data_IF_689321366080
#
_entry.id   IF_689321366080
#
_cell.length_a   1.000
_cell.length_b   1.000
_cell.length_c   1.000
_cell.angle_alpha   90.00
_cell.angle_beta   90.00
_cell.angle_gamma   90.00
#
_symmetry.space_group_name_H-M   'P 1'
#
loop_
_entity.id
_entity.type
_entity.pdbx_description
1 polymer ?
#
# COMPACT_ATOMS: atom_id res chain seq x y z
N UNK A 1 4.21 10.70 19.89
CA UNK A 1 4.95 10.00 19.59
C UNK A 1 6.24 9.08 20.26
N UNK A 2 6.24 7.77 20.51
CA UNK A 2 7.53 6.93 20.71
C UNK A 2 8.53 7.54 20.50
N UNK A 3 9.32 7.04 21.38
CA UNK A 3 10.83 7.51 20.69
C UNK A 3 11.11 6.45 19.52
N UNK A 4 12.25 6.95 18.86
CA UNK A 4 12.36 6.29 17.87
C UNK A 4 13.84 4.85 18.48
N UNK A 5 13.26 3.85 18.28
CA UNK A 5 14.46 2.90 18.79
C UNK A 5 15.60 2.91 17.91
N UNK A 6 17.25 2.40 18.94
CA UNK A 6 18.01 2.54 18.11
C UNK A 6 18.56 1.81 16.63
N UNK A 7 18.98 2.57 15.21
CA UNK A 7 19.56 1.64 14.48
C UNK A 7 19.82 0.92 14.53
N UNK A 8 20.20 -0.37 14.28
CA UNK A 8 21.38 -1.35 14.18
C UNK A 8 22.40 -1.37 13.37
N UNK A 9 23.33 -1.67 14.01
CA UNK A 9 24.76 -1.51 13.64
C UNK A 9 24.74 -1.97 12.00
N UNK A 10 24.10 -2.97 11.86
CA UNK A 10 24.40 -3.63 10.58
C UNK A 10 23.27 -2.80 9.54
N UNK A 11 22.52 -2.55 9.55
CA UNK A 11 21.31 -1.33 9.14
C UNK A 11 21.99 -0.26 8.67
N UNK A 12 22.49 0.46 9.74
CA UNK A 12 23.46 1.49 8.99
C UNK A 12 24.51 0.99 8.44
N UNK A 13 25.35 0.52 8.68
CA UNK A 13 26.17 0.02 7.78
C UNK A 13 25.85 -0.18 6.07
N UNK A 14 24.60 -0.84 5.96
CA UNK A 14 24.22 -0.75 4.83
C UNK A 14 23.85 0.28 3.73
N UNK A 15 23.62 1.11 4.72
CA UNK A 15 22.72 2.61 4.63
C UNK A 15 24.30 3.22 3.93
N UNK A 16 25.46 3.31 4.91
CA UNK A 16 26.43 3.62 4.84
C UNK A 16 27.38 3.24 3.47
N UNK A 17 27.72 2.14 2.72
CA UNK A 17 27.60 1.72 1.59
C UNK A 17 27.00 2.30 0.67
N UNK A 18 25.61 1.93 0.85
CA UNK A 18 24.64 2.65 -0.62
C UNK A 18 24.80 4.33 -0.68
N UNK A 19 25.13 4.86 0.14
CA UNK A 19 25.50 6.64 0.33
C UNK A 19 27.24 6.86 0.43
N UNK A 20 27.59 5.97 0.38
CA UNK A 20 29.36 6.10 -0.09
C UNK A 20 29.87 6.44 1.05
N UNK A 21 29.62 6.61 2.39
CA UNK A 21 30.15 7.01 3.65
C UNK A 21 29.43 7.45 4.58
N UNK A 22 29.26 8.07 5.43
CA UNK A 22 28.71 8.29 7.26
C UNK A 22 27.71 8.78 6.31
N UNK A 23 26.48 8.50 7.05
CA UNK A 23 25.09 8.93 6.86
C UNK A 23 24.70 9.71 8.32
N UNK A 24 23.78 10.66 7.77
CA UNK A 24 23.07 11.83 8.92
C UNK A 24 21.88 10.85 8.65
N UNK A 25 20.84 10.77 9.96
CA UNK A 25 19.52 10.27 10.21
C UNK A 25 18.66 11.29 10.35
N UNK A 26 17.45 11.19 9.43
CA UNK A 26 16.20 11.98 9.70
C UNK A 26 15.13 11.01 10.35
N UNK A 27 14.62 11.05 11.52
CA UNK A 27 13.43 10.40 11.54
C UNK A 27 11.87 10.91 10.87
N UNK A 28 11.26 9.42 9.94
CA UNK A 28 10.48 9.84 9.09
C UNK A 28 8.80 9.34 9.73
N UNK A 29 9.12 8.30 10.55
CA UNK A 29 7.82 7.98 11.20
C UNK A 29 8.32 6.41 12.18
N UNK A 30 7.44 6.90 13.12
CA UNK A 30 7.34 5.56 14.23
C UNK A 30 5.77 5.19 14.70
N UNK A 31 5.42 4.49 14.45
CA UNK A 31 4.31 4.08 14.39
C UNK A 31 4.01 1.95 14.23
N UNK A 32 3.09 1.72 15.89
CA UNK A 32 2.60 0.11 15.57
C UNK A 32 4.21 -0.35 15.44
N UNK A 33 5.20 -0.37 16.15
CA UNK A 33 6.18 -1.23 16.36
C UNK A 33 7.58 -1.13 15.02
N UNK A 34 7.12 -0.01 14.58
CA UNK A 34 7.64 0.18 12.60
C UNK A 34 7.98 1.55 13.02
N UNK A 35 9.55 1.73 13.07
CA UNK A 35 9.94 3.17 12.78
C UNK A 35 11.01 3.11 11.58
N UNK A 36 10.73 4.10 10.98
CA UNK A 36 11.82 4.32 9.36
C UNK A 36 12.46 6.01 9.60
N UNK A 37 13.87 5.85 8.96
CA UNK A 37 14.68 6.78 8.98
C UNK A 37 14.99 7.16 7.45
N UNK A 38 15.33 8.10 7.08
CA UNK A 38 15.67 8.46 6.09
C UNK A 38 17.38 9.05 6.47
N UNK A 39 18.37 8.31 5.85
CA UNK A 39 19.77 8.35 6.00
C UNK A 39 20.40 9.10 4.01
N UNK A 40 21.05 9.79 4.80
CA UNK A 40 21.86 11.01 3.85
C UNK A 40 23.08 11.36 3.99
N UNK A 41 24.17 10.95 3.14
CA UNK A 41 25.57 11.21 2.89
C UNK A 41 25.93 12.22 2.42
N UNK A 42 27.03 11.98 2.10
CA UNK A 42 27.64 13.17 1.36
C UNK A 42 27.46 13.50 -0.53
N UNK A 43 26.78 12.23 -0.84
CA UNK A 43 26.54 11.82 -2.11
C UNK A 43 24.78 11.88 -2.20
N UNK A 44 24.87 12.09 -3.83
CA UNK A 44 23.40 12.16 -3.66
C UNK A 44 22.19 11.36 -3.96
N UNK A 45 22.74 10.41 -3.50
CA UNK A 45 21.69 8.75 -2.95
C UNK A 45 21.66 9.00 -1.40
N UNK A 46 20.13 8.65 -1.06
CA UNK A 46 19.68 8.41 -0.05
C UNK A 46 19.34 6.69 0.26
N UNK A 47 19.09 6.45 1.69
CA UNK A 47 18.79 5.23 1.83
C UNK A 47 17.13 5.47 2.95
N UNK A 48 16.47 4.66 2.62
CA UNK A 48 15.13 4.42 3.79
C UNK A 48 15.79 3.08 4.81
N UNK A 49 15.61 3.62 6.34
CA UNK A 49 16.17 2.40 6.80
C UNK A 49 14.84 2.12 7.84
N UNK A 50 14.02 0.93 7.83
CA UNK A 50 12.56 0.79 8.80
C UNK A 50 13.46 -0.72 9.74
N UNK A 51 12.53 -0.14 10.63
CA UNK A 51 13.25 -0.84 11.76
C UNK A 51 11.63 -1.48 12.60
N UNK A 52 11.84 -2.58 12.71
CA UNK A 52 10.30 -3.07 12.90
C UNK A 52 11.20 -3.63 14.57
N UNK A 53 10.17 -3.59 15.83
CA UNK A 53 10.42 -3.84 17.17
C UNK A 53 9.47 -3.82 17.66
N UNK A 54 9.45 -4.85 18.60
CA UNK A 54 8.51 -4.91 19.86
C UNK A 54 7.68 -6.49 18.66
N UNK A 55 6.23 -6.24 18.74
CA UNK A 55 5.31 -6.95 17.56
C UNK A 55 5.37 -6.25 16.58
N UNK A 56 6.21 -5.41 15.72
CA UNK A 56 6.44 -5.34 14.52
C UNK A 56 7.62 -5.87 14.34
N UNK A 57 8.26 -6.68 14.74
CA UNK A 57 9.57 -7.71 14.65
C UNK A 57 9.19 -8.44 13.29
N UNK A 58 8.36 -9.27 13.73
CA UNK A 58 7.94 -10.61 12.71
C UNK A 58 7.88 -10.18 11.45
N UNK A 59 6.95 -8.89 11.29
CA UNK A 59 6.07 -8.25 10.39
C UNK A 59 7.16 -7.63 9.67
N UNK A 60 8.25 -6.82 9.67
CA UNK A 60 9.46 -6.22 9.13
C UNK A 60 10.47 -7.30 8.51
N UNK A 61 11.05 -8.21 9.37
CA UNK A 61 11.70 -9.38 8.46
C UNK A 61 10.73 -10.22 7.68
N UNK A 62 9.79 -9.81 7.82
CA UNK A 62 8.82 -10.97 6.73
C UNK A 62 8.78 -9.56 5.12
N UNK A 63 8.69 -8.80 5.61
CA UNK A 63 8.55 -8.17 4.26
C UNK A 63 10.28 -7.46 3.71
N UNK A 64 11.20 -7.94 4.68
CA UNK A 64 12.56 -8.18 3.96
C UNK A 64 12.92 -9.38 3.40
N UNK A 65 12.11 -10.73 3.58
CA UNK A 65 11.78 -11.44 2.81
C UNK A 65 11.82 -11.32 1.74
N UNK A 66 10.22 -10.65 1.51
CA UNK A 66 9.27 -10.77 0.14
C UNK A 66 10.04 -10.02 -0.80
N UNK A 67 10.42 -8.25 -0.03
CA UNK A 67 11.82 -7.94 -1.32
C UNK A 67 12.60 -8.53 -1.78
N UNK A 68 13.51 -9.31 -0.52
CA UNK A 68 14.52 -10.70 -1.44
C UNK A 68 14.12 -11.27 -2.23
N UNK A 69 13.21 -12.17 -2.43
CA UNK A 69 12.32 -13.15 -3.13
C UNK A 69 11.33 -12.56 -4.45
N UNK A 70 11.08 -11.01 -4.33
CA UNK A 70 10.86 -9.97 -5.73
C UNK A 70 12.34 -9.74 -6.40
N UNK A 71 13.74 -9.96 -5.54
CA UNK A 71 14.67 -9.66 -6.59
C UNK A 71 14.95 -8.07 -6.45
N UNK A 72 14.11 -7.69 -5.16
CA UNK A 72 13.70 -6.18 -5.86
C UNK A 72 15.55 -4.86 -5.79
N UNK A 73 15.48 -4.52 -6.76
CA UNK A 73 16.87 -3.86 -6.65
C UNK A 73 17.38 -2.66 -6.32
N UNK A 74 15.79 -2.01 -5.37
CA UNK A 74 15.92 -1.36 -4.41
C UNK A 74 16.25 -2.15 -2.83
N UNK A 75 16.50 -3.11 -2.40
CA UNK A 75 16.59 -3.90 -1.21
C UNK A 75 18.04 -3.55 -1.60
N UNK A 76 18.48 -3.03 -0.32
CA UNK A 76 20.38 -2.41 0.66
C UNK A 76 20.70 -3.61 1.11
N UNK A 77 19.49 -4.14 2.07
CA UNK A 77 19.81 -5.15 3.21
C UNK A 77 19.22 -5.46 3.71
N UNK A 78 18.76 -6.61 4.59
CA UNK A 78 17.81 -6.76 5.51
C UNK A 78 18.20 -7.64 6.72
N UNK A 79 18.12 -7.79 7.73
CA UNK A 79 18.53 -8.83 8.94
C UNK A 79 17.44 -8.95 10.10
N UNK A 80 17.62 -9.84 10.92
CA UNK A 80 17.09 -9.51 12.33
C UNK A 80 18.20 -9.75 13.31
N UNK A 81 17.85 -9.05 14.36
CA UNK A 81 18.93 -9.52 16.23
C UNK A 81 17.74 -9.72 16.70
N UNK A 82 18.21 -10.14 18.21
CA UNK A 82 17.57 -10.11 19.24
C UNK A 82 16.28 -9.56 19.53
N UNK A 83 16.03 -7.97 19.20
CA UNK A 83 15.38 -6.98 19.64
C UNK A 83 14.93 -6.16 18.38
N UNK A 84 14.69 -6.28 17.23
CA UNK A 84 14.96 -5.92 16.04
C UNK A 84 15.23 -6.45 14.67
N UNK A 85 13.94 -6.26 13.81
CA UNK A 85 14.05 -6.36 12.57
C UNK A 85 13.95 -5.50 11.64
N UNK A 86 15.18 -4.97 10.57
CA UNK A 86 15.71 -4.27 10.17
C UNK A 86 15.40 -4.69 8.16
N UNK A 87 15.16 -3.45 7.38
CA UNK A 87 15.16 -3.50 6.36
C UNK A 87 15.87 -1.99 5.91
N UNK A 88 16.90 -2.03 4.38
CA UNK A 88 17.43 -0.94 4.10
C UNK A 88 17.05 -0.94 2.72
N UNK A 89 16.45 0.33 2.14
CA UNK A 89 16.58 0.14 0.46
C UNK A 89 16.69 1.51 0.05
N UNK A 90 16.86 1.77 -1.04
CA UNK A 90 17.39 2.96 -2.01
C UNK A 90 16.06 3.75 -1.38
N UNK A 91 15.90 5.13 -0.96
CA UNK A 91 15.59 6.51 -0.89
C UNK A 91 14.65 6.56 -2.55
N UNK A 92 12.69 6.27 -2.59
CA UNK A 92 12.30 6.44 -3.56
C UNK A 92 12.39 8.14 -3.72
N UNK A 93 12.85 8.76 -4.71
CA UNK A 93 12.38 10.00 -4.60
C UNK A 93 11.26 10.06 -5.59
N UNK A 94 10.19 11.01 -5.40
CA UNK A 94 8.51 11.33 -6.11
C UNK A 94 7.45 11.42 -4.95
N UNK A 95 6.89 11.64 -5.52
CA UNK A 95 5.39 11.98 -4.74
C UNK A 95 4.70 10.54 -4.62
N UNK A 96 3.87 10.00 -3.60
CA UNK A 96 3.13 9.33 -4.06
C UNK A 96 1.76 9.48 -4.72
N UNK A 97 1.40 8.50 -5.27
CA UNK A 97 -0.07 8.51 -5.82
C UNK A 97 -1.12 9.51 -4.92
N UNK A 98 -1.58 9.35 -4.04
CA UNK A 98 -2.68 10.23 -3.32
C UNK A 98 -1.71 11.86 -3.60
N UNK A 99 -0.43 11.66 -3.59
CA UNK A 99 0.05 13.08 -3.77
C UNK A 99 0.29 13.75 -4.99
N UNK A 100 0.57 12.95 -6.14
CA UNK A 100 0.00 13.31 -7.60
C UNK A 100 -1.52 13.79 -7.85
N UNK A 101 -2.56 13.52 -7.08
CA UNK A 101 -3.70 14.00 -7.55
C UNK A 101 -4.06 15.36 -6.35
N UNK A 102 -3.03 15.67 -5.62
CA UNK A 102 -3.71 16.61 -4.94
C UNK A 102 -3.70 18.48 -5.89
N UNK A 103 -3.03 18.50 -6.78
CA UNK A 103 -3.33 19.56 -7.86
C UNK A 103 -4.73 19.79 -8.10
N UNK A 104 -5.07 18.42 -9.14
CA UNK A 104 -6.34 17.73 -9.47
C UNK A 104 -7.58 18.27 -8.13
N UNK A 105 -7.35 17.53 -7.21
CA UNK A 105 -8.54 17.70 -6.27
C UNK A 105 -8.27 19.12 -5.50
N UNK A 106 -7.47 19.92 -5.90
CA UNK A 106 -7.29 21.62 -5.23
C UNK A 106 -8.47 22.48 -6.34
N UNK A 107 -8.62 22.06 -7.12
CA UNK A 107 -9.13 22.42 -8.64
C UNK A 107 -8.04 23.49 -9.79
N UNK A 108 -6.56 22.81 -9.50
CA UNK A 108 -5.72 23.08 -10.05
C UNK A 108 -5.54 22.37 -11.09
N UNK A 109 -4.66 22.85 -12.86
CA UNK A 109 -3.61 21.94 -13.63
C UNK A 109 -2.95 20.74 -13.02
N UNK A 110 -3.52 19.72 -13.19
CA UNK A 110 -3.31 18.42 -12.70
C UNK A 110 -3.51 17.11 -13.06
N UNK A 111 -4.63 17.14 -14.23
CA UNK A 111 -5.81 15.84 -14.76
C UNK A 111 -4.75 15.42 -15.39
N UNK A 112 -3.89 15.51 -16.38
CA UNK A 112 -2.96 14.70 -17.06
C UNK A 112 -1.89 13.95 -15.93
N UNK A 113 -1.55 14.46 -15.09
CA UNK A 113 -0.45 13.87 -14.11
C UNK A 113 -1.07 13.03 -13.19
N UNK A 114 -2.26 13.42 -13.02
CA UNK A 114 -3.53 12.15 -12.57
C UNK A 114 -3.70 11.32 -13.33
N UNK A 115 -4.11 11.13 -14.35
CA UNK A 115 -4.32 10.32 -15.26
C UNK A 115 -3.29 9.40 -15.49
N UNK A 116 -1.80 9.75 -15.82
CA UNK A 116 -0.77 9.03 -15.93
C UNK A 116 -0.81 7.90 -14.52
N UNK A 117 -0.72 8.98 -13.67
CA UNK A 117 -0.32 8.22 -12.16
C UNK A 117 -1.26 6.93 -11.93
N UNK A 118 -2.34 7.22 -12.44
CA UNK A 118 -3.85 6.14 -12.29
C UNK A 118 -3.05 4.74 -12.92
N UNK A 119 -2.71 5.04 -13.90
CA UNK A 119 -2.07 4.19 -15.08
C UNK A 119 -1.19 3.55 -14.79
N UNK A 120 0.35 4.43 -13.88
CA UNK A 120 1.43 3.82 -13.75
C UNK A 120 0.68 2.66 -12.64
N UNK A 121 0.03 3.24 -11.49
CA UNK A 121 -0.41 2.24 -10.25
C UNK A 121 -0.88 1.03 -10.67
N UNK A 122 -1.59 1.07 -11.73
CA UNK A 122 -2.37 0.11 -12.20
C UNK A 122 -1.32 -1.49 -12.89
N UNK A 123 -0.17 -0.67 -13.27
CA UNK A 123 0.79 -1.12 -13.96
C UNK A 123 1.73 -1.97 -13.25
N UNK A 124 2.33 -0.95 -11.69
CA UNK A 124 2.64 -1.53 -10.77
C UNK A 124 2.14 -2.94 -10.35
N UNK A 125 0.37 -2.73 -9.90
CA UNK A 125 0.14 -3.69 -9.48
C UNK A 125 -0.19 -5.20 -10.50
N UNK A 126 -0.28 -4.92 -11.56
CA UNK A 126 0.10 -5.75 -12.35
C UNK A 126 1.13 -6.62 -12.74
N UNK A 127 2.26 -6.21 -12.79
CA UNK A 127 3.60 -6.51 -12.35
C UNK A 127 3.33 -7.27 -11.22
N UNK A 128 3.60 -6.58 -10.27
CA UNK A 128 3.22 -7.40 -9.33
C UNK A 128 2.52 -8.98 -9.09
N UNK A 129 1.24 -8.95 -10.05
CA UNK A 129 0.29 -9.68 -10.07
C UNK A 129 1.34 -11.10 -10.87
N UNK A 130 2.25 -10.18 -11.72
CA UNK A 130 2.63 -11.41 -13.06
C UNK A 130 3.84 -11.81 -12.23
N UNK A 131 4.36 -11.33 -10.97
CA UNK A 131 5.60 -11.71 -10.22
C UNK A 131 4.91 -12.95 -9.79
N UNK A 132 3.49 -13.40 -9.64
CA UNK A 132 2.81 -13.77 -8.86
C UNK A 132 1.99 -13.78 -6.84
N UNK A 133 2.45 -12.17 -6.94
CA UNK A 133 2.18 -11.51 -5.51
C UNK A 133 0.91 -10.86 -5.85
N UNK A 134 0.33 -10.54 -4.35
CA UNK A 134 -0.38 -9.94 -4.27
C UNK A 134 0.06 -8.85 -2.69
N UNK A 135 -0.14 -7.03 -3.37
CA UNK A 135 0.60 -6.53 -1.87
C UNK A 135 -0.34 -6.61 -0.88
N UNK A 136 -1.83 -6.80 -0.74
CA UNK A 136 -2.46 -7.32 0.52
C UNK A 136 -3.21 -5.75 1.04
N UNK A 137 -2.27 -4.89 0.76
CA UNK A 137 -2.27 -3.03 1.55
C UNK A 137 -2.44 -2.38 0.84
N UNK A 138 -2.51 -2.41 -0.39
CA UNK A 138 -2.41 -1.71 -1.18
C UNK A 138 -3.10 0.19 -0.48
N UNK A 139 -2.71 0.96 -0.64
CA UNK A 139 -3.05 2.29 0.02
C UNK A 139 -2.79 3.70 -0.79
N UNK A 140 -3.83 4.93 -0.79
CA UNK A 140 -3.10 6.03 -1.40
C UNK A 140 -1.50 6.72 -1.45
N UNK A 141 -0.94 5.82 -0.15
CA UNK A 141 0.38 6.15 0.08
C UNK A 141 1.56 5.44 -0.27
N UNK A 142 0.94 4.25 -1.10
CA UNK A 142 1.96 3.11 -0.78
C UNK A 142 2.61 2.81 -1.88
N UNK A 143 2.36 3.64 -3.04
CA UNK A 143 2.93 3.69 -4.73
C UNK A 143 3.44 5.33 -4.39
N UNK A 144 4.55 5.00 -5.14
CA UNK A 144 5.85 6.31 -5.02
C UNK A 144 6.05 6.26 -6.69
N UNK A 145 6.04 7.32 -7.24
CA UNK A 145 6.30 7.70 -8.87
C UNK A 145 7.37 8.74 -8.82
N UNK A 146 8.15 7.41 -9.30
CA UNK A 146 9.67 7.59 -9.70
C UNK A 146 9.87 7.94 -11.28
N UNK A 147 11.36 8.86 -10.78
CA UNK A 147 11.65 8.64 -12.73
C UNK A 147 12.16 7.66 -13.04
N UNK A 148 12.04 6.27 -12.64
CA UNK A 148 12.42 5.03 -12.84
C UNK A 148 10.66 4.14 -13.27
N UNK A 149 9.80 4.78 -12.90
CA UNK A 149 8.56 4.38 -12.93
C UNK A 149 8.03 3.91 -11.58
N UNK A 150 6.42 3.18 -10.85
CA UNK A 150 5.64 3.68 -10.55
C UNK A 150 6.49 2.07 -9.41
N UNK A 151 7.05 2.49 -8.03
CA UNK A 151 7.23 1.68 -7.10
C UNK A 151 6.34 1.91 -5.81
N UNK A 152 5.77 0.00 -5.56
CA UNK A 152 5.08 -0.01 -4.61
C UNK A 152 6.06 -0.08 -3.13
N UNK A 153 5.56 0.55 -2.03
CA UNK A 153 5.84 0.20 -0.62
C UNK A 153 5.06 -0.58 0.32
N UNK A 154 5.74 -1.18 1.46
CA UNK A 154 5.08 -1.73 2.55
C UNK A 154 4.77 -3.19 1.84
N UNK A 155 5.80 -3.95 1.49
CA UNK A 155 4.82 -5.24 1.10
C UNK A 155 4.99 -6.01 2.44
N UNK A 156 4.90 -5.93 4.22
CA UNK A 156 4.67 -6.84 4.88
C UNK A 156 3.52 -7.25 4.67
N UNK A 157 2.20 -7.38 3.90
CA UNK A 157 1.28 -8.37 4.08
C UNK A 157 1.37 -8.77 2.68
N UNK A 158 2.38 -8.95 1.63
CA UNK A 158 2.25 -9.33 0.65
C UNK A 158 2.29 -10.46 0.37
N UNK A 159 1.76 -11.45 -0.37
CA UNK A 159 1.51 -13.12 -0.67
C UNK A 159 1.51 -13.51 -2.08
N UNK A 160 2.34 -14.62 -1.97
CA UNK A 160 1.77 -15.37 -3.20
C UNK A 160 1.22 -17.19 -2.75
N UNK A 161 1.09 -17.85 -3.54
CA UNK A 161 0.85 -19.42 -3.17
C UNK A 161 2.39 -19.73 -3.14
N UNK A 162 2.14 -20.70 -1.81
CA UNK A 162 3.96 -21.29 -1.09
C UNK A 162 4.93 -20.13 -0.06
N UNK A 163 3.82 -19.20 -0.10
CA UNK A 163 4.71 -17.34 0.65
C UNK A 163 2.79 -18.04 1.93
N UNK A 164 3.16 -18.76 2.79
CA UNK A 164 2.46 -18.38 4.14
C UNK A 164 1.68 -17.10 4.53
N UNK A 165 0.35 -16.40 4.12
CA UNK A 165 0.08 -15.57 4.77
C UNK A 165 0.25 -15.26 6.04
N UNK A 166 0.40 -13.82 6.79
CA UNK A 166 0.48 -13.97 8.38
C UNK A 166 -0.65 -13.90 9.09
N UNK A 167 -0.39 -15.22 10.40
CA UNK A 167 -1.29 -14.19 11.03
C UNK A 167 -1.68 -14.03 11.58
N UNK A 168 -0.74 -12.54 11.38
CA UNK A 168 -1.62 -11.34 11.76
C UNK A 168 -2.13 -9.89 10.58
N UNK A 169 -2.23 -10.55 9.83
CA UNK A 169 -2.83 -9.82 8.92
C UNK A 169 -4.53 -9.78 8.89
N UNK A 170 -4.90 -9.01 8.71
CA UNK A 170 -6.17 -8.52 8.89
C UNK A 170 -7.51 -7.71 8.17
N UNK A 171 -6.64 -8.11 6.77
CA UNK A 171 -7.42 -7.43 5.46
C UNK A 171 -6.95 -5.91 5.12
N UNK A 172 -6.01 -5.23 5.60
CA UNK A 172 -5.05 -4.25 4.83
C UNK A 172 -5.86 -2.86 5.99
N UNK A 173 -6.18 -2.24 5.50
CA UNK A 173 -7.01 -0.98 5.26
C UNK A 173 -8.26 -1.49 5.29
N UNK A 174 -9.26 -1.34 6.75
CA UNK A 174 -10.66 -1.94 6.17
C UNK A 174 -11.64 -1.21 5.23
N UNK A 175 -11.42 0.21 5.11
CA UNK A 175 -12.17 0.87 3.78
C UNK A 175 -11.54 0.83 2.59
N UNK A 176 -11.06 -0.20 2.70
CA UNK A 176 -10.58 -0.52 1.21
C UNK A 176 -10.95 -2.12 1.22
N UNK A 177 -11.22 -2.80 1.83
CA UNK A 177 -11.39 -4.00 2.00
C UNK A 177 -12.19 -4.41 1.02
N UNK A 178 -12.11 -5.73 0.30
CA UNK A 178 -13.10 -6.24 -0.94
C UNK A 178 -14.01 -6.92 -0.33
N UNK A 179 -15.22 -6.79 -0.34
CA UNK A 179 -16.68 -7.47 0.20
C UNK A 179 -15.98 -8.88 0.59
N UNK A 180 -15.76 -9.41 -0.35
CA UNK A 180 -15.54 -11.05 -0.35
C UNK A 180 -14.42 -11.47 0.59
N UNK A 181 -13.81 -10.85 0.75
CA UNK A 181 -12.14 -10.52 1.71
C UNK A 181 -12.80 -10.39 3.07
N UNK A 182 -13.82 -9.20 3.20
CA UNK A 182 -14.01 -9.22 4.15
C UNK A 182 -15.58 -10.15 4.88
N UNK A 183 -15.77 -10.98 4.50
CA UNK A 183 -16.80 -11.80 4.64
C UNK A 183 -16.09 -13.25 5.40
N UNK A 184 -15.10 -13.63 4.51
CA UNK A 184 -14.22 -14.44 4.49
C UNK A 184 -13.42 -14.20 6.11
N UNK A 185 -13.04 -13.10 6.63
CA UNK A 185 -12.55 -12.65 7.69
C UNK A 185 -13.21 -12.99 8.88
N UNK A 186 -14.79 -12.45 8.90
CA UNK A 186 -16.22 -12.48 9.61
C UNK A 186 -16.11 -13.46 10.27
N UNK A 187 -16.19 -15.13 9.28
CA UNK A 187 -16.34 -16.04 9.34
C UNK A 187 -15.31 -17.23 10.17
N UNK A 188 -14.44 -16.49 10.31
CA UNK A 188 -12.96 -16.96 11.23
C UNK A 188 -12.10 -17.81 10.67
N UNK A 189 -12.02 -17.51 8.50
CA UNK A 189 -10.98 -18.43 8.27
C UNK A 189 -9.45 -17.50 8.19
N UNK A 190 -8.91 -18.18 8.97
CA UNK A 190 -7.40 -17.68 9.44
C UNK A 190 -6.36 -18.99 8.56
N UNK A 191 -5.62 -18.50 7.93
CA UNK A 191 -5.02 -17.26 7.69
C UNK A 191 -6.13 -16.64 6.61
N UNK A 192 -5.85 -15.31 7.16
CA UNK A 192 -6.77 -14.66 5.87
C UNK A 192 -6.22 -14.70 4.38
N UNK A 193 -6.52 -15.01 3.35
CA UNK A 193 -5.62 -15.59 1.67
C UNK A 193 -5.99 -13.89 1.00
N UNK A 194 -5.00 -13.29 0.03
CA UNK A 194 -5.52 -12.54 -0.34
C UNK A 194 -5.73 -13.19 -1.75
N UNK A 195 -6.16 -12.45 -2.82
CA UNK A 195 -6.53 -12.88 -3.79
C UNK A 195 -5.96 -11.57 -5.43
N UNK A 196 -5.42 -11.80 -6.15
CA UNK A 196 -5.54 -10.52 -7.62
C UNK A 196 -6.97 -9.79 -7.28
N UNK A 197 -8.01 -10.51 -7.41
CA UNK A 197 -9.59 -10.24 -7.63
C UNK A 197 -9.76 -9.02 -6.19
N UNK A 198 -9.33 -9.69 -5.24
CA UNK A 198 -9.60 -9.04 -3.91
C UNK A 198 -8.55 -7.32 -3.91
N UNK A 199 -7.41 -7.22 -4.71
CA UNK A 199 -6.85 -6.63 -4.63
C UNK A 199 -6.86 -5.48 -5.73
N UNK A 200 -7.37 -6.02 -7.10
CA UNK A 200 -8.16 -5.11 -8.11
C UNK A 200 -9.09 -3.95 -7.28
N UNK A 201 -10.15 -4.83 -6.40
CA UNK A 201 -10.95 -4.08 -5.61
C UNK A 201 -10.12 -2.66 -4.65
N UNK A 202 -9.17 -3.38 -3.79
CA UNK A 202 -8.54 -2.35 -3.43
C UNK A 202 -7.53 -1.20 -4.38
N UNK A 203 -6.96 -1.60 -5.43
CA UNK A 203 -6.56 -0.85 -6.22
C UNK A 203 -7.59 0.47 -6.48
N UNK A 204 -9.06 0.12 -7.16
CA UNK A 204 -10.31 0.41 -7.40
C UNK A 204 -10.53 1.88 -6.38
N UNK A 205 -10.79 1.25 -5.39
CA UNK A 205 -10.76 2.08 -3.74
C UNK A 205 -9.65 2.97 -3.75
N UNK A 206 -8.21 2.91 -4.23
CA UNK A 206 -7.36 3.47 -3.51
C UNK A 206 -7.06 4.68 -4.92
N UNK A 207 -7.55 4.47 -5.90
CA UNK A 207 -7.62 5.49 -6.52
C UNK A 207 -8.90 6.07 -6.78
N UNK A 208 -9.83 5.43 -6.29
CA UNK A 208 -11.05 6.71 -5.73
C UNK A 208 -10.84 7.08 -4.51
N UNK A 209 -10.10 7.39 -3.93
CA UNK A 209 -9.58 7.75 -2.62
C UNK A 209 -8.67 9.02 -3.01
N UNK A 210 -7.72 8.54 -3.92
CA UNK A 210 -6.77 9.43 -4.42
C UNK A 210 -7.52 10.73 -5.35
N UNK A 211 -8.54 10.14 -5.80
CA UNK A 211 -9.11 11.32 -6.92
C UNK A 211 -10.03 12.54 -5.53
N UNK A 212 -10.16 11.93 -4.80
CA UNK A 212 -11.41 12.33 -4.01
C UNK A 212 -11.41 12.66 -2.10
N UNK A 213 -10.07 12.63 -1.90
CA UNK A 213 -9.65 12.31 -0.62
C UNK A 213 -10.37 12.04 0.49
N UNK A 214 -11.39 10.96 -0.26
CA UNK A 214 -12.63 10.61 0.83
C UNK A 214 -12.49 8.96 0.57
N UNK A 215 -13.21 8.10 1.39
CA UNK A 215 -13.65 6.59 1.15
C UNK A 215 -14.51 6.51 -0.05
N UNK A 216 -14.39 5.25 -0.80
CA UNK A 216 -15.31 4.71 -1.95
C UNK A 216 -16.59 4.25 -1.32
N UNK A 217 -16.57 4.26 -0.12
CA UNK A 217 -18.13 3.86 0.32
C UNK A 217 -18.70 5.38 1.55
N UNK A 218 -20.57 5.26 0.97
CA UNK A 218 -20.76 6.36 1.86
C UNK A 218 -21.13 6.10 3.09
N UNK A 219 -20.35 6.09 4.34
CA UNK A 219 -21.00 5.41 5.41
C UNK A 219 -21.81 6.40 5.96
N UNK A 220 -22.02 7.84 6.19
CA UNK A 220 -22.84 8.48 6.14
C UNK A 220 -24.22 8.22 5.57
N UNK A 221 -24.48 8.49 4.20
CA UNK A 221 -25.54 7.58 3.47
C UNK A 221 -26.01 6.62 4.21
N UNK A 222 -25.41 5.54 4.49
CA UNK A 222 -26.10 4.34 5.48
C UNK A 222 -26.32 4.42 6.73
N UNK A 223 -26.08 5.87 7.91
CA UNK A 223 -26.25 5.71 8.91
C UNK A 223 -25.16 5.20 9.69
N UNK A 224 -23.71 5.11 9.31
CA UNK A 224 -22.57 4.18 10.02
C UNK A 224 -21.72 5.33 10.14
N UNK A 225 -21.68 5.57 11.37
CA UNK A 225 -20.46 5.96 11.75
C UNK A 225 -19.11 4.99 11.97
N UNK A 226 -18.13 4.45 10.91
CA UNK A 226 -17.16 4.16 10.83
C UNK A 226 -16.12 4.03 12.18
N UNK A 227 -16.43 5.49 12.58
CA UNK A 227 -15.08 5.55 14.18
C UNK A 227 -15.96 5.14 15.33
N UNK A 228 -17.40 4.72 15.63
CA UNK A 228 -17.87 4.57 16.50
C UNK A 228 -17.86 2.65 16.20
N UNK A 229 -17.25 2.23 14.94
CA UNK A 229 -17.23 0.35 14.99
C UNK A 229 -15.77 0.08 15.43
N UNK A 230 -15.84 -0.68 15.66
CA UNK A 230 -15.16 -1.69 15.89
C UNK A 230 -14.93 -2.13 14.73
N UNK A 231 -13.20 -2.70 14.41
CA UNK A 231 -12.88 -3.08 13.08
C UNK A 231 -13.34 -4.29 12.20
N UNK A 232 -14.07 -5.18 13.23
CA UNK A 232 -15.15 -6.51 13.32
C UNK A 232 -16.18 -6.04 12.92
N UNK A 233 -17.29 -5.13 13.24
CA UNK A 233 -18.24 -4.82 12.83
C UNK A 233 -18.18 -3.61 11.51
N UNK A 234 -17.15 -2.88 11.72
CA UNK A 234 -17.24 -2.36 10.14
C UNK A 234 -16.98 -2.97 8.84
N UNK A 235 -15.73 -4.36 9.51
CA UNK A 235 -15.79 -5.45 8.25
C UNK A 235 -17.42 -6.02 7.90
N UNK A 236 -18.09 -6.48 9.09
CA UNK A 236 -19.56 -6.84 8.72
C UNK A 236 -20.58 -6.23 7.98
N UNK A 237 -20.69 -4.71 8.21
CA UNK A 237 -21.12 -3.92 7.07
C UNK A 237 -20.64 -4.10 5.85
N UNK A 238 -19.23 -3.94 5.72
CA UNK A 238 -18.66 -3.88 3.92
C UNK A 238 -18.97 -5.38 3.36
N UNK A 239 -18.76 -6.52 4.48
CA UNK A 239 -19.18 -8.03 3.65
C UNK A 239 -20.55 -7.81 3.34
N UNK A 240 -21.41 -7.50 3.96
CA UNK A 240 -22.74 -7.09 3.35
C UNK A 240 -23.39 -5.88 2.74
N UNK A 241 -22.13 -5.31 1.98
CA UNK A 241 -22.00 -4.11 1.25
C UNK A 241 -23.41 -2.79 2.23
N UNK A 242 -23.14 -2.73 3.37
CA UNK A 242 -24.24 -2.11 3.75
C UNK A 242 -24.39 -0.71 3.32
N UNK A 243 -23.61 -0.37 2.84
CA UNK A 243 -23.32 1.20 2.89
C UNK A 243 -23.03 1.12 1.06
N UNK A 244 -23.63 2.44 0.19
CA UNK A 244 -23.47 2.54 -0.89
C UNK A 244 -22.00 3.49 -1.50
N UNK A 245 -22.03 3.21 -2.51
CA UNK A 245 -20.82 4.03 -3.31
C UNK A 245 -20.72 5.54 -2.79
N UNK A 246 -19.70 6.17 -2.81
CA UNK A 246 -20.06 7.45 -2.53
C UNK A 246 -20.36 8.02 -4.12
N UNK A 247 -21.68 9.45 -3.98
CA UNK A 247 -21.59 9.71 -5.34
C UNK A 247 -21.23 10.72 -5.74
N UNK A 248 -20.25 11.45 -5.34
CA UNK A 248 -19.51 12.70 -5.46
C UNK A 248 -18.36 11.82 -6.66
N UNK A 249 -18.66 12.92 -8.09
CA UNK A 249 -17.79 12.38 -9.35
C UNK A 249 -17.09 13.74 -9.80
N UNK A 250 -16.30 13.88 -8.84
CA UNK A 250 -15.50 15.39 -10.00
C UNK A 250 -14.94 14.72 -11.31
N UNK A 251 -14.74 13.41 -11.83
CA UNK A 251 -14.10 13.05 -12.91
C UNK A 251 -14.89 11.64 -13.04
N UNK A 252 -16.26 11.83 -13.63
CA UNK A 252 -16.83 10.88 -14.20
C UNK A 252 -16.21 9.75 -14.87
N UNK A 253 -15.51 10.12 -16.10
CA UNK A 253 -14.84 9.00 -17.03
C UNK A 253 -13.77 8.19 -16.13
N UNK A 254 -13.03 8.89 -15.33
CA UNK A 254 -11.73 8.10 -14.19
C UNK A 254 -12.64 7.39 -13.58
N UNK A 255 -13.64 7.69 -13.26
CA UNK A 255 -14.26 7.06 -11.94
C UNK A 255 -15.59 5.74 -12.40
N UNK A 256 -15.67 6.24 -13.80
CA UNK A 256 -16.77 4.70 -14.59
C UNK A 256 -15.59 3.66 -14.33
N UNK A 257 -14.50 3.16 -14.82
CA UNK A 257 -14.25 1.90 -14.45
C UNK A 257 -13.97 1.67 -13.24
N UNK A 258 -13.70 2.67 -12.76
CA UNK A 258 -13.30 2.16 -11.00
C UNK A 258 -14.66 1.94 -10.22
N UNK A 259 -15.82 2.42 -10.24
CA UNK A 259 -16.99 1.91 -9.89
C UNK A 259 -17.04 0.80 -10.49
N UNK A 260 -17.57 0.46 -11.50
CA UNK A 260 -17.72 -0.75 -12.39
C UNK A 260 -16.90 -2.03 -11.29
N UNK A 261 -15.40 -1.53 -11.30
CA UNK A 261 -14.83 -2.45 -10.49
C UNK A 261 -15.48 -2.61 -8.87
N UNK A 262 -15.73 -1.56 -8.21
CA UNK A 262 -16.20 -2.17 -6.95
C UNK A 262 -17.49 -1.96 -6.57
N UNK A 263 -18.24 -2.19 -8.03
CA UNK A 263 -19.53 -2.72 -7.72
C UNK A 263 -19.63 -4.50 -8.09
N UNK A 264 -18.59 -4.90 -8.79
CA UNK A 264 -18.69 -5.80 -9.61
C UNK A 264 -18.61 -6.99 -8.32
N UNK A 265 -19.06 -8.40 -8.82
CA UNK A 265 -18.48 -9.68 -8.02
C UNK A 265 -17.18 -9.91 -8.48
N UNK A 266 -16.63 -10.53 -6.89
CA UNK A 266 -15.03 -10.91 -7.13
C UNK A 266 -14.40 -11.44 -8.72
N UNK A 267 -15.59 -12.79 -9.23
CA UNK A 267 -15.54 -13.46 -10.66
C UNK A 267 -15.57 -12.61 -11.71
N UNK A 268 -15.79 -10.95 -11.50
CA UNK A 268 -16.17 -10.31 -12.97
C UNK A 268 -15.52 -9.16 -12.89
N UNK A 269 -14.45 -9.34 -11.74
CA UNK A 269 -13.60 -7.90 -11.82
C UNK A 269 -12.24 -8.13 -13.31
N UNK A 270 -11.99 -6.98 -13.59
CA UNK A 270 -10.18 -6.98 -14.48
C UNK A 270 -9.48 -7.62 -13.91
N UNK A 271 -8.39 -7.79 -14.31
CA UNK A 271 -7.14 -8.00 -14.16
C UNK A 271 -6.41 -6.25 -13.48
N UNK A 272 -5.49 -5.65 -13.04
CA UNK A 272 -4.66 -4.53 -12.93
C UNK A 272 -4.41 -4.50 -14.58
N UNK A 273 -3.73 -4.87 -15.38
CA UNK A 273 -3.70 -4.32 -16.62
C UNK A 273 -4.57 -3.75 -17.63
N UNK A 274 -5.44 -4.83 -17.39
CA UNK A 274 -6.82 -4.53 -18.19
C UNK A 274 -7.77 -3.19 -17.30
N UNK A 275 -7.85 -2.95 -16.37
CA UNK A 275 -8.26 -1.81 -15.06
C UNK A 275 -7.21 -0.39 -16.22
N UNK A 276 -6.02 -0.59 -16.03
CA UNK A 276 -4.76 0.24 -16.45
C UNK A 276 -5.29 0.95 -17.94
N UNK A 277 -5.52 -0.54 -18.73
CA UNK A 277 -6.04 -0.23 -19.70
C UNK A 277 -7.42 0.33 -20.17
N UNK A 278 -8.22 0.48 -19.76
CA UNK A 278 -9.38 0.89 -19.53
C UNK A 278 -9.19 2.63 -19.04
N UNK A 279 -8.34 2.91 -18.18
CA UNK A 279 -8.00 4.53 -17.39
C UNK A 279 -7.20 4.83 -18.58
N UNK A 280 -6.20 3.94 -19.77
CA UNK A 280 -5.41 5.32 -20.40
C UNK A 280 -6.39 5.07 -21.75
N UNK A 281 -7.42 4.84 -21.68
CA UNK A 281 -8.08 5.32 -22.66
C UNK A 281 -9.12 6.46 -22.69
N UNK A 282 -9.01 6.78 -21.64
CA UNK A 282 -9.48 8.57 -21.34
C UNK A 282 -8.97 9.91 -21.92
#
# INVERSE_FOLDING_TARGET
>A
MGQHPPVPAAARAAAEAACRGPVELSEITNRRGSAVWRATGAGTTAAAIKIGYGDGLAVTAREGEVLRLLDRPDLLGAGVTSNASWIVTSWLEGPSTYKVFAPYRNGEDGQEQALTAAVGLCRAVAELHTAGWVHSDLQPAHAVHTDQGVRLLDLAWAWRPGFEPSDAFRGGIVHLLAPELAASIGVGIIPVTPSPAAEVYALAGTLWTCLTGRWPLDYQAAGIDPQQLTPVQLRARIANRAAPLDPIRPWPELQKPLRDVLLAPRSSRPTAAELGDLLAAI
#
